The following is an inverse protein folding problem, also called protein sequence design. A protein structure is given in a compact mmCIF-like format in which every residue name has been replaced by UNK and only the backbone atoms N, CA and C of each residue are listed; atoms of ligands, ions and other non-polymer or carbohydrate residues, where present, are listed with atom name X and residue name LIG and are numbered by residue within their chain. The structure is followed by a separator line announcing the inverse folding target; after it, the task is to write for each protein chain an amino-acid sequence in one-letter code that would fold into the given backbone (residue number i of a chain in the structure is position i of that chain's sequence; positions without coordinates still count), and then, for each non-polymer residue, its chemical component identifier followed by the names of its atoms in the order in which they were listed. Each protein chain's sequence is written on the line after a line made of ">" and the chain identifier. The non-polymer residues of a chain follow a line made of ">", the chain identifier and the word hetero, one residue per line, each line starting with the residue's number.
data_IF_062109937427
#
_entry.id   IF_062109937427
#
_cell.length_a   1.000
_cell.length_b   1.000
_cell.length_c   1.000
_cell.angle_alpha   90.00
_cell.angle_beta   90.00
_cell.angle_gamma   90.00
#
_symmetry.space_group_name_H-M   'P 1'
#
loop_
_entity.id
_entity.type
_entity.pdbx_description
1 polymer ?
#
# COMPACT_ATOMS: atom_id res chain seq x y z
N UNK A 1 7.64 -8.96 18.57
CA UNK A 1 8.54 -8.62 17.33
C UNK A 1 8.00 -8.18 16.02
N UNK A 2 6.54 -8.21 15.66
CA UNK A 2 6.12 -7.37 14.85
C UNK A 2 6.29 -5.93 14.82
N UNK A 3 6.09 -5.51 15.80
CA UNK A 3 5.94 -4.39 16.92
C UNK A 3 7.40 -3.42 16.12
N UNK A 4 8.38 -4.51 16.39
CA UNK A 4 9.47 -4.11 16.03
C UNK A 4 10.80 -4.00 14.77
N UNK A 5 9.77 -4.98 13.88
CA UNK A 5 9.97 -4.79 12.43
C UNK A 5 9.28 -3.97 11.64
N UNK A 6 8.42 -4.15 11.64
CA UNK A 6 7.28 -3.39 10.94
C UNK A 6 7.04 -1.94 11.27
N UNK A 7 6.98 -1.58 12.38
CA UNK A 7 7.42 -0.67 13.65
C UNK A 7 8.24 0.42 13.88
N UNK A 8 9.80 -0.88 13.84
CA UNK A 8 10.90 0.13 14.25
C UNK A 8 12.36 -0.47 13.97
N UNK A 9 12.77 0.53 12.83
CA UNK A 9 14.70 0.42 12.79
C UNK A 9 15.12 1.81 13.88
N UNK A 10 15.94 1.09 14.20
CA UNK A 10 17.17 2.44 14.51
C UNK A 10 17.93 2.46 13.69
N UNK A 11 17.73 4.05 13.30
CA UNK A 11 18.20 4.92 12.64
C UNK A 11 19.38 5.52 12.48
N UNK A 12 19.30 5.80 14.18
CA UNK A 12 20.88 5.88 14.84
C UNK A 12 20.72 5.55 15.94
N UNK A 13 21.82 5.68 16.32
CA UNK A 13 22.35 4.78 18.08
C UNK A 13 21.47 5.25 19.36
N UNK A 14 20.57 6.37 19.40
CA UNK A 14 19.71 7.21 19.96
C UNK A 14 18.18 7.09 19.73
N UNK A 15 18.26 7.06 18.83
CA UNK A 15 16.37 7.37 18.36
C UNK A 15 15.71 6.38 17.95
N UNK A 16 14.61 5.74 18.63
CA UNK A 16 13.57 4.84 17.98
C UNK A 16 12.58 5.22 17.20
N UNK A 17 12.69 5.15 16.15
CA UNK A 17 11.14 5.50 15.76
C UNK A 17 10.15 4.06 15.09
N UNK A 18 9.10 4.54 15.24
CA UNK A 18 7.71 3.29 15.20
C UNK A 18 6.39 4.14 14.28
N UNK A 19 5.98 3.21 13.67
CA UNK A 19 4.65 3.51 13.08
C UNK A 19 4.49 4.31 12.25
N UNK A 20 3.78 5.25 11.81
CA UNK A 20 3.69 6.57 11.52
C UNK A 20 4.86 7.35 11.47
N UNK A 21 5.30 7.87 12.41
CA UNK A 21 6.55 8.62 12.43
C UNK A 21 7.40 8.29 11.98
N UNK A 22 7.81 7.29 11.97
CA UNK A 22 8.89 6.15 10.96
C UNK A 22 8.70 6.20 9.66
N UNK A 23 7.79 5.70 9.28
CA UNK A 23 7.40 6.03 7.67
C UNK A 23 7.69 7.92 7.20
N UNK A 24 6.86 8.60 7.96
CA UNK A 24 7.36 10.17 7.70
C UNK A 24 8.82 10.28 7.86
N UNK A 25 9.79 9.90 8.12
CA UNK A 25 10.76 10.43 8.32
C UNK A 25 11.55 9.35 6.94
N UNK A 26 11.21 8.32 7.14
CA UNK A 26 12.40 7.76 5.77
C UNK A 26 11.63 8.07 4.52
N UNK A 27 10.32 8.24 4.28
CA UNK A 27 9.62 9.42 3.15
C UNK A 27 10.43 10.90 2.85
N UNK A 28 10.54 11.48 3.74
CA UNK A 28 10.83 12.51 3.99
C UNK A 28 12.37 12.46 3.45
N UNK A 29 13.40 11.73 4.03
CA UNK A 29 14.92 11.18 3.41
C UNK A 29 15.00 10.77 2.42
N UNK A 30 13.99 10.04 1.95
CA UNK A 30 14.39 9.36 0.61
C UNK A 30 13.66 10.59 -0.47
N UNK A 31 13.25 11.51 -0.38
CA UNK A 31 12.28 12.07 -1.33
C UNK A 31 13.47 13.40 -1.63
N UNK A 32 14.68 13.76 0.01
CA UNK A 32 15.94 14.31 -0.68
C UNK A 32 16.81 13.54 -1.35
N UNK A 33 16.75 12.86 -1.73
CA UNK A 33 17.58 11.68 -2.86
C UNK A 33 17.47 12.49 -4.25
N UNK A 34 15.90 12.95 -4.51
CA UNK A 34 15.77 13.92 -5.93
C UNK A 34 15.43 15.01 -5.72
N UNK A 35 14.88 15.39 -4.70
CA UNK A 35 13.89 16.62 -4.21
C UNK A 35 15.15 17.94 -4.06
N UNK A 36 16.18 17.03 -3.18
CA UNK A 36 17.26 18.24 -2.94
C UNK A 36 18.25 18.92 -3.98
N UNK A 37 18.37 20.17 -3.65
CA UNK A 37 19.48 20.98 -4.36
C UNK A 37 21.41 20.30 -3.86
N UNK A 38 20.94 20.22 -2.74
CA UNK A 38 22.22 20.15 -1.43
C UNK A 38 22.48 18.60 -1.87
N UNK A 39 23.91 18.89 -2.38
CA UNK A 39 24.47 17.17 -2.36
C UNK A 39 24.66 15.96 -1.45
N UNK A 40 25.02 17.19 -0.18
CA UNK A 40 25.05 16.04 0.97
C UNK A 40 24.13 15.55 1.03
N UNK A 41 22.23 16.64 1.32
CA UNK A 41 21.54 15.86 1.75
C UNK A 41 20.85 14.98 0.44
N UNK A 42 21.13 15.24 -0.77
CA UNK A 42 21.29 14.11 -2.05
C UNK A 42 22.11 12.46 -1.46
N UNK A 43 22.79 12.90 -1.02
CA UNK A 43 23.62 11.57 -0.88
C UNK A 43 22.95 11.06 0.20
N UNK A 44 23.01 11.07 1.58
CA UNK A 44 21.63 10.94 2.70
C UNK A 44 20.63 10.25 2.28
N UNK A 45 20.01 10.87 1.22
CA UNK A 45 18.70 10.29 1.05
C UNK A 45 19.11 8.66 -0.10
N UNK A 46 19.89 8.86 -0.33
CA UNK A 46 20.61 7.87 -1.45
C UNK A 46 21.32 6.40 -0.89
N UNK A 47 21.94 7.08 0.74
CA UNK A 47 21.95 6.07 1.26
C UNK A 47 20.81 5.24 2.19
N UNK A 48 20.14 6.50 2.65
CA UNK A 48 18.40 6.00 2.98
C UNK A 48 17.78 4.94 2.08
N UNK A 49 17.58 5.09 0.66
CA UNK A 49 17.16 3.84 -0.18
C UNK A 49 18.28 3.10 -0.06
N UNK A 50 19.22 2.76 -0.61
CA UNK A 50 19.85 1.66 -0.39
C UNK A 50 19.51 0.97 1.16
N UNK A 51 19.84 1.55 1.97
CA UNK A 51 19.64 0.73 3.44
C UNK A 51 18.42 0.07 3.80
N UNK A 52 17.53 0.87 2.71
CA UNK A 52 16.40 0.41 2.79
C UNK A 52 15.77 -0.69 1.84
N UNK A 53 16.93 -0.91 0.87
CA UNK A 53 16.57 -1.90 -0.09
C UNK A 53 17.81 -2.89 0.22
N UNK A 54 18.34 -2.89 1.07
CA UNK A 54 19.66 -4.15 0.88
C UNK A 54 19.95 -4.61 2.72
N UNK A 55 19.42 -3.39 3.60
CA UNK A 55 20.10 -3.91 5.06
C UNK A 55 18.75 -5.04 5.74
N UNK A 56 19.23 -6.12 6.28
CA UNK A 56 18.70 -7.13 6.67
C UNK A 56 17.27 -6.17 8.30
N UNK A 57 17.65 -5.50 8.82
CA UNK A 57 16.92 -4.57 9.64
C UNK A 57 16.25 -3.29 9.15
N UNK A 58 15.93 -3.97 7.69
CA UNK A 58 15.36 -2.42 7.15
C UNK A 58 13.69 -3.16 7.05
N UNK A 59 12.52 -2.46 7.73
CA UNK A 59 11.69 -2.17 7.78
C UNK A 59 10.33 -2.86 6.91
N UNK A 60 11.08 -2.57 5.22
CA UNK A 60 10.87 -3.38 4.27
C UNK A 60 11.36 -4.66 4.08
N UNK A 61 12.03 -5.09 5.11
CA UNK A 61 12.72 -6.54 4.71
C UNK A 61 11.56 -7.49 5.14
N UNK A 62 10.88 -8.35 4.07
CA UNK A 62 9.60 -8.86 4.42
C UNK A 62 10.10 -10.55 4.78
N UNK A 63 11.59 -10.82 4.38
CA UNK A 63 12.25 -12.52 4.75
C UNK A 63 13.33 -12.14 5.33
N UNK A 64 13.96 -13.33 5.95
CA UNK A 64 15.13 -13.30 6.96
C UNK A 64 16.59 -13.47 5.87
N UNK A 65 15.72 -13.90 4.17
CA UNK A 65 17.37 -14.19 3.00
C UNK A 65 16.42 -14.27 1.81
N UNK A 66 16.75 -13.87 0.89
CA UNK A 66 16.48 -14.12 -0.41
C UNK A 66 17.17 -15.53 -0.84
N UNK A 67 16.84 -16.87 -1.45
CA UNK A 67 17.51 -17.53 -1.90
C UNK A 67 17.79 -17.88 -3.27
N UNK A 68 18.27 -17.02 -4.14
CA UNK A 68 17.90 -16.89 -5.36
C UNK A 68 19.11 -17.24 -5.82
N UNK A 69 20.26 -17.59 -5.69
CA UNK A 69 21.56 -18.10 -6.06
C UNK A 69 22.17 -19.41 -5.48
N UNK A 70 21.00 -19.79 -4.07
CA UNK A 70 20.79 -20.73 -3.75
C UNK A 70 20.17 -22.00 -4.56
N UNK A 71 19.31 -21.32 -4.87
CA UNK A 71 18.27 -22.16 -5.90
C UNK A 71 19.17 -22.25 -7.59
N UNK A 72 19.68 -21.75 -8.13
CA UNK A 72 20.61 -21.75 -8.66
C UNK A 72 22.05 -22.61 -9.00
N UNK A 73 22.65 -22.71 -7.66
CA UNK A 73 24.13 -23.12 -7.41
C UNK A 73 24.20 -24.22 -6.40
N UNK A 74 23.04 -24.47 -5.77
CA UNK A 74 23.21 -25.40 -4.79
C UNK A 74 21.93 -26.89 -4.75
N UNK A 75 21.96 -27.91 -4.72
CA UNK A 75 21.02 -29.06 -5.02
C UNK A 75 20.54 -28.94 -3.56
N UNK A 76 21.18 -29.05 -2.54
CA UNK A 76 20.96 -29.23 -1.20
C UNK A 76 19.62 -27.88 -0.92
N UNK A 77 18.40 -28.82 -1.22
CA UNK A 77 16.95 -28.08 -0.49
C UNK A 77 16.92 -26.83 0.69
N UNK A 78 17.42 -27.86 1.33
CA UNK A 78 17.93 -26.84 2.79
C UNK A 78 18.34 -25.62 2.69
N UNK A 79 18.75 -24.99 1.69
CA UNK A 79 19.40 -24.13 1.68
C UNK A 79 18.78 -22.99 1.24
N UNK A 80 17.48 -23.27 0.82
CA UNK A 80 16.22 -22.81 0.02
C UNK A 80 15.27 -22.27 0.71
N UNK A 81 15.33 -22.73 2.03
CA UNK A 81 13.99 -22.21 2.89
C UNK A 81 14.44 -20.92 3.29
N UNK A 82 13.68 -20.26 3.46
CA UNK A 82 12.83 -17.98 3.55
C UNK A 82 12.28 -18.68 4.78
N UNK A 83 12.71 -17.74 6.17
CA UNK A 83 11.61 -17.41 6.75
C UNK A 83 10.97 -16.62 6.82
N UNK A 84 10.33 -16.14 6.20
CA UNK A 84 9.20 -15.20 6.42
C UNK A 84 8.57 -14.40 7.65
N UNK A 85 8.67 -13.32 7.22
CA UNK A 85 8.16 -11.92 8.61
C UNK A 85 7.14 -12.81 9.34
N UNK A 86 6.85 -12.31 10.61
CA UNK A 86 5.76 -12.29 11.52
C UNK A 86 4.59 -12.09 10.94
N UNK A 87 4.65 -10.58 10.07
CA UNK A 87 3.30 -10.02 9.42
C UNK A 87 2.79 -11.03 8.55
N UNK A 88 3.37 -11.61 7.93
CA UNK A 88 2.67 -12.46 6.87
C UNK A 88 1.28 -13.20 7.19
N UNK A 89 1.84 -13.82 9.27
CA UNK A 89 1.10 -14.66 10.16
C UNK A 89 -0.04 -13.68 10.14
N UNK A 90 0.62 -12.84 10.74
CA UNK A 90 -0.47 -11.74 11.56
C UNK A 90 -1.55 -10.81 11.70
N UNK A 91 -0.74 -10.49 9.73
CA UNK A 91 -2.26 -10.05 9.24
C UNK A 91 -2.97 -10.24 8.70
N UNK A 92 -3.35 -12.11 8.69
CA UNK A 92 -4.92 -12.81 8.73
C UNK A 92 -5.60 -12.08 10.45
N UNK A 93 -5.11 -12.10 11.38
CA UNK A 93 -5.79 -11.66 12.40
C UNK A 93 -6.37 -9.99 12.39
N UNK A 94 -7.80 -10.31 12.92
CA UNK A 94 -8.52 -8.72 12.91
C UNK A 94 -7.95 -8.04 13.61
N UNK A 95 -7.58 -8.25 14.87
CA UNK A 95 -6.66 -7.81 15.60
C UNK A 95 -5.56 -7.34 15.39
N UNK A 96 -4.76 -7.83 14.78
CA UNK A 96 -3.37 -7.25 14.44
C UNK A 96 -3.94 -6.07 12.64
N UNK A 97 -5.04 -6.22 12.15
CA UNK A 97 -5.07 -5.19 11.52
C UNK A 97 -5.41 -3.94 11.54
N UNK A 98 -6.37 -3.97 12.80
CA UNK A 98 -7.40 -2.81 13.85
C UNK A 98 -6.28 -2.34 14.47
N UNK A 99 -5.11 -2.70 14.73
CA UNK A 99 -3.45 -2.40 15.92
C UNK A 99 -3.19 -1.44 14.98
N UNK A 100 -2.51 -1.93 13.60
CA UNK A 100 -1.87 -1.68 12.62
C UNK A 100 -2.28 0.19 12.23
N UNK A 101 -4.09 -0.27 11.86
CA UNK A 101 -4.91 1.22 11.42
C UNK A 101 -4.94 2.08 12.23
N UNK A 102 -4.37 1.34 13.36
CA UNK A 102 -4.53 2.38 14.93
C UNK A 102 -3.14 3.48 15.38
N UNK A 103 -2.04 2.56 14.76
CA UNK A 103 -0.89 3.44 14.64
C UNK A 103 -0.62 4.32 13.65
N UNK A 104 -1.26 4.05 12.89
CA UNK A 104 -1.31 5.40 11.55
C UNK A 104 -2.28 5.94 12.24
N UNK A 105 -3.16 6.35 12.77
CA UNK A 105 -4.06 7.11 13.64
C UNK A 105 -5.68 6.96 12.64
N UNK A 106 -5.87 5.98 12.08
CA UNK A 106 -6.86 5.76 11.10
C UNK A 106 -7.95 4.48 11.94
N UNK A 107 -8.73 5.24 12.06
CA UNK A 107 -10.01 4.67 12.41
C UNK A 107 -11.50 4.43 11.91
N UNK A 108 -12.55 3.33 12.33
CA UNK A 108 -13.32 3.33 11.55
C UNK A 108 -13.74 1.98 10.72
N UNK A 109 -15.07 2.60 9.71
CA UNK A 109 -15.00 1.39 8.77
C UNK A 109 -14.77 1.13 7.58
N UNK A 110 -14.32 2.63 7.12
CA UNK A 110 -13.72 3.05 5.49
C UNK A 110 -11.89 3.19 5.83
N UNK A 111 -11.19 1.98 6.28
CA UNK A 111 -9.86 2.11 6.53
C UNK A 111 -9.40 0.94 5.98
N UNK A 112 -8.32 0.42 5.48
CA UNK A 112 -7.92 -0.32 4.18
C UNK A 112 -6.47 -0.48 4.65
N UNK A 113 -6.05 -1.36 5.01
CA UNK A 113 -4.57 -2.29 4.63
C UNK A 113 -4.80 -2.74 3.29
N UNK A 114 -4.22 -2.18 1.66
CA UNK A 114 -3.56 -2.23 0.83
C UNK A 114 -2.33 -3.19 0.31
N UNK A 115 -1.92 -4.33 0.23
CA UNK A 115 -0.85 -5.08 0.06
C UNK A 115 -0.62 -5.90 -1.02
N UNK A 116 0.56 -4.69 -1.36
CA UNK A 116 0.50 -5.81 -3.14
C UNK A 116 1.87 -6.75 -2.88
N UNK A 117 2.86 -6.85 -3.83
CA UNK A 117 4.02 -8.00 -4.05
C UNK A 117 3.84 -9.21 -3.90
N UNK A 118 3.05 -9.68 -2.73
CA UNK A 118 2.93 -11.31 -2.27
C UNK A 118 1.26 -11.66 -2.94
N UNK A 119 1.55 -12.17 -4.15
CA UNK A 119 0.24 -13.07 -4.81
C UNK A 119 -0.71 -13.71 -3.70
N UNK A 120 -1.88 -13.44 -4.01
CA UNK A 120 -2.89 -14.21 -3.56
C UNK A 120 -2.78 -15.90 -4.50
N UNK A 121 -2.92 -16.73 -4.08
CA UNK A 121 -3.15 -18.30 -4.14
C UNK A 121 -4.58 -18.67 -4.79
N UNK A 122 -5.43 -17.96 -5.38
CA UNK A 122 -6.60 -18.44 -5.82
C UNK A 122 -7.02 -19.88 -5.65
N UNK A 123 -6.27 -20.26 -6.67
CA UNK A 123 -6.32 -22.01 -7.28
C UNK A 123 -6.37 -22.85 -5.49
N UNK A 124 -5.52 -21.88 -4.81
CA UNK A 124 -5.78 -22.50 -3.14
C UNK A 124 -6.88 -22.55 -2.28
N UNK A 125 -7.94 -21.31 -2.77
CA UNK A 125 -8.77 -21.11 -2.01
C UNK A 125 -8.38 -19.58 -1.27
N UNK A 126 -7.49 -19.29 -1.51
CA UNK A 126 -6.97 -18.07 -1.13
C UNK A 126 -7.97 -16.72 -1.34
N UNK A 127 -8.80 -15.92 -0.21
CA UNK A 127 -9.08 -14.87 -0.83
C UNK A 127 -8.28 -13.62 -0.49
N UNK A 128 -8.41 -12.71 -1.78
CA UNK A 128 -7.79 -10.89 -1.88
C UNK A 128 -8.07 -10.13 -0.82
N UNK A 129 -9.91 -10.45 -0.05
CA UNK A 129 -10.03 -9.54 0.58
C UNK A 129 -10.15 -10.44 2.02
N UNK A 130 -9.26 -10.18 3.23
CA UNK A 130 -9.23 -10.68 4.59
C UNK A 130 -9.85 -9.89 5.41
N UNK A 131 -9.52 -10.13 6.45
CA UNK A 131 -9.94 -9.34 8.16
C UNK A 131 -11.66 -8.69 7.68
N UNK A 132 -12.67 -8.90 7.34
CA UNK A 132 -13.79 -8.02 6.93
C UNK A 132 -13.72 -7.19 5.89
N UNK A 133 -12.46 -7.31 5.21
CA UNK A 133 -12.38 -5.87 4.11
C UNK A 133 -11.43 -4.83 4.63
N UNK A 134 -10.60 -5.30 5.74
CA UNK A 134 -9.52 -4.48 6.30
C UNK A 134 -8.69 -4.66 5.46
N UNK A 135 -7.98 -5.83 5.54
CA UNK A 135 -6.90 -6.03 4.74
C UNK A 135 -7.73 -6.66 3.22
N UNK A 136 -6.57 -5.73 2.18
CA UNK A 136 -6.91 -6.07 0.78
C UNK A 136 -5.74 -6.69 0.00
N UNK A 137 -5.33 -7.64 -0.66
CA UNK A 137 -4.55 -8.36 -2.05
C UNK A 137 -4.62 -7.82 -2.76
N UNK A 138 -4.12 -6.83 -3.61
CA UNK A 138 -3.85 -6.26 -4.63
C UNK A 138 -3.12 -7.15 -6.22
N UNK A 139 -2.13 -7.73 -5.23
CA UNK A 139 -1.59 -9.20 -6.19
C UNK A 139 -2.01 -10.53 -6.60
N UNK A 140 -2.17 -10.96 -8.06
CA UNK A 140 -2.84 -11.62 -8.46
C UNK A 140 -1.98 -12.28 -9.29
N UNK A 141 -0.30 -11.66 -9.69
CA UNK A 141 0.72 -12.73 -9.84
C UNK A 141 0.86 -12.57 -11.67
N UNK A 142 0.40 -10.79 -12.46
CA UNK A 142 0.57 -10.63 -13.65
C UNK A 142 1.74 -11.31 -14.51
N UNK A 143 2.50 -11.81 -14.01
CA UNK A 143 3.63 -12.52 -14.32
C UNK A 143 2.71 -14.03 -15.01
N UNK A 144 3.36 -14.28 -16.60
CA UNK A 144 2.84 -15.66 -16.93
C UNK A 144 3.46 -16.83 -16.26
N UNK A 145 4.61 -16.84 -15.47
CA UNK A 145 5.27 -17.96 -14.69
C UNK A 145 4.53 -17.77 -13.46
N UNK A 146 3.36 -16.89 -12.85
CA UNK A 146 2.66 -17.65 -12.33
C UNK A 146 1.35 -18.07 -12.26
N UNK A 147 0.99 -17.78 -13.51
CA UNK A 147 -0.49 -18.38 -13.44
C UNK A 147 -1.10 -19.51 -12.85
N UNK A 148 -0.07 -20.47 -13.30
CA UNK A 148 0.10 -21.96 -12.74
C UNK A 148 0.01 -21.98 -11.26
N UNK A 149 0.23 -21.23 -10.51
CA UNK A 149 0.09 -21.25 -9.08
C UNK A 149 -1.02 -20.44 -8.66
N UNK A 150 -0.96 -19.19 -9.07
CA UNK A 150 -2.61 -18.11 -8.42
C UNK A 150 -3.34 -18.47 -9.14
N UNK A 151 -3.13 -18.77 -10.29
CA UNK A 151 -4.68 -19.44 -11.37
C UNK A 151 -5.51 -18.23 -11.77
N UNK A 152 -5.40 -17.12 -11.64
CA UNK A 152 -5.29 -15.27 -12.10
C UNK A 152 -4.42 -14.44 -12.61
N UNK A 153 -4.32 -13.65 -13.57
CA UNK A 153 -3.26 -12.58 -13.94
C UNK A 153 -3.64 -11.39 -12.73
N UNK A 154 -4.28 -11.17 -12.17
CA UNK A 154 -4.13 -10.39 -10.91
C UNK A 154 -5.35 -9.57 -10.65
N UNK A 155 -5.44 -8.55 -9.88
CA UNK A 155 -6.70 -7.30 -9.39
C UNK A 155 -6.27 -6.37 -9.42
N UNK A 156 -7.48 -5.88 -10.13
CA UNK A 156 -7.27 -4.34 -9.81
C UNK A 156 -8.39 -3.79 -9.00
N UNK A 157 -7.86 -2.96 -7.92
CA UNK A 157 -8.89 -2.22 -6.89
C UNK A 157 -9.57 -0.90 -7.65
N UNK A 158 -10.70 -0.60 -7.29
CA UNK A 158 -11.88 0.12 -8.27
C UNK A 158 -11.83 0.93 -6.78
N UNK A 159 -12.51 2.13 -6.86
CA UNK A 159 -12.88 2.92 -5.89
C UNK A 159 -13.63 4.19 -6.38
N UNK A 160 -14.60 3.91 -6.09
CA UNK A 160 -15.69 5.14 -6.69
C UNK A 160 -16.79 5.65 -6.10
N UNK A 161 -17.76 6.22 -6.32
CA UNK A 161 -19.00 7.36 -5.27
C UNK A 161 -19.60 5.99 -4.74
N UNK A 162 -19.60 4.80 -5.12
CA UNK A 162 -20.31 4.02 -4.46
C UNK A 162 -20.21 2.97 -3.71
N UNK A 163 -18.77 3.13 -3.23
CA UNK A 163 -17.76 2.21 -2.33
C UNK A 163 -16.14 1.77 -3.03
N UNK A 164 -15.87 0.34 -2.60
CA UNK A 164 -14.52 -1.11 -3.06
C UNK A 164 -14.89 -1.65 -3.63
N UNK A 165 -14.42 -1.79 -4.46
CA UNK A 165 -14.46 -3.39 -5.40
C UNK A 165 -12.93 -3.50 -5.83
N UNK A 166 -12.91 -4.94 -5.63
CA UNK A 166 -11.75 -5.88 -6.11
C UNK A 166 -12.21 -6.79 -7.32
N UNK A 167 -11.60 -6.01 -9.13
CA UNK A 167 -11.59 -6.74 -10.22
C UNK A 167 -10.62 -7.46 -10.26
N UNK A 168 -10.89 -9.05 -10.12
CA UNK A 168 -9.99 -10.42 -10.73
C UNK A 168 -9.88 -10.55 -12.46
N UNK A 169 -8.69 -10.22 -12.75
CA UNK A 169 -8.71 -10.87 -14.46
C UNK A 169 -8.42 -11.66 -14.41
N UNK A 170 -8.96 -12.51 -15.64
CA UNK A 170 -8.82 -14.17 -15.89
C UNK A 170 -7.96 -13.60 -16.83
N UNK A 171 -6.70 -14.55 -17.16
CA UNK A 171 -5.36 -15.19 -18.22
C UNK A 171 -6.22 -14.78 -19.14
N UNK A 172 -5.52 -13.53 -20.40
CA UNK A 172 -5.40 -13.63 -21.50
C UNK A 172 -4.59 -13.94 -22.31
N UNK A 173 -5.21 -15.06 -23.16
CA UNK A 173 -4.21 -15.80 -24.17
C UNK A 173 -3.84 -15.23 -25.25
N UNK A 174 -4.66 -15.33 -26.37
CA UNK A 174 -4.64 -14.04 -27.67
C UNK A 174 -5.82 -13.49 -27.90
N UNK A 175 -5.46 -12.46 -28.62
CA UNK A 175 -6.84 -11.56 -29.94
C UNK A 175 -6.98 -12.91 -30.17
N UNK A 176 -6.64 -13.48 -31.40
CA UNK A 176 -7.23 -14.22 -32.09
C UNK A 176 -7.99 -15.67 -32.01
N UNK A 177 -7.35 -16.00 -30.33
CA UNK A 177 -8.35 -17.12 -29.55
C UNK A 177 -9.94 -16.31 -29.05
N UNK A 178 -9.52 -15.23 -28.52
CA UNK A 178 -10.64 -14.13 -27.97
C UNK A 178 -11.51 -14.24 -29.19
N UNK A 179 -11.39 -13.63 -30.60
CA UNK A 179 -12.26 -13.44 -31.38
C UNK A 179 -12.94 -14.81 -31.95
N UNK A 180 -12.18 -15.77 -32.08
CA UNK A 180 -12.28 -17.22 -32.42
C UNK A 180 -13.54 -17.40 -31.50
N UNK A 181 -13.15 -17.87 -30.61
CA UNK A 181 -14.03 -18.11 -29.37
C UNK A 181 -15.41 -17.26 -28.90
N UNK A 182 -15.64 -16.01 -29.82
CA UNK A 182 -16.34 -15.00 -29.08
C UNK A 182 -16.33 -14.73 -27.65
N UNK A 183 -15.26 -14.74 -27.24
CA UNK A 183 -14.86 -14.42 -25.80
C UNK A 183 -14.40 -13.52 -25.37
N UNK A 184 -15.42 -12.34 -24.95
CA UNK A 184 -15.09 -11.31 -24.02
C UNK A 184 -13.77 -11.29 -22.80
N UNK A 185 -12.98 -10.90 -22.71
CA UNK A 185 -11.87 -10.42 -21.45
C UNK A 185 -12.48 -10.44 -20.20
N UNK A 186 -13.29 -11.99 -19.38
CA UNK A 186 -13.73 -12.33 -18.73
C UNK A 186 -13.00 -11.42 -17.18
N UNK A 187 -13.81 -10.48 -16.55
CA UNK A 187 -13.09 -10.04 -15.15
C UNK A 187 -14.39 -10.16 -13.98
N UNK A 188 -14.00 -11.10 -12.81
CA UNK A 188 -14.73 -10.82 -11.81
C UNK A 188 -14.89 -10.13 -10.75
N UNK A 189 -15.83 -9.30 -10.60
CA UNK A 189 -15.61 -8.32 -9.28
C UNK A 189 -16.60 -9.22 -7.92
N UNK A 190 -15.64 -8.34 -7.05
CA UNK A 190 -15.64 -9.00 -5.77
C UNK A 190 -15.89 -7.56 -5.17
N UNK A 191 -17.31 -7.43 -4.87
CA UNK A 191 -17.79 -6.04 -3.75
C UNK A 191 -16.71 -6.32 -2.67
N UNK A 192 -15.80 -5.23 -2.12
CA UNK A 192 -15.28 -5.35 -1.05
C UNK A 192 -16.20 -4.49 -0.13
N UNK A 193 -16.78 -3.57 -0.67
CA UNK A 193 -17.61 -2.66 0.06
C UNK A 193 -18.43 -1.99 -0.61
N UNK A 194 -20.51 -1.74 -0.36
CA UNK A 194 -20.71 -1.10 -1.48
C UNK A 194 -21.20 -0.16 -0.54
N UNK A 195 -21.37 0.98 -0.74
CA UNK A 195 -22.16 2.16 -0.11
C UNK A 195 -23.49 2.34 -0.72
N UNK A 196 -24.67 1.83 -0.23
CA UNK A 196 -25.75 2.22 -0.09
C UNK A 196 -26.15 3.86 -0.94
N UNK A 197 -25.29 4.50 0.09
CA UNK A 197 -25.88 6.33 -0.79
C UNK A 197 -24.34 6.74 -1.43
N UNK A 198 -24.43 6.95 -2.40
CA UNK A 198 -23.35 7.67 -3.14
C UNK A 198 -22.37 8.89 -2.30
N UNK A 199 -21.46 8.41 -2.49
CA UNK A 199 -20.40 9.03 -1.71
C UNK A 199 -19.82 10.65 -2.53
N UNK A 200 -20.22 11.79 -2.01
CA UNK A 200 -19.56 13.01 -2.79
C UNK A 200 -18.19 13.47 -2.86
N UNK A 201 -17.83 14.13 -3.12
CA UNK A 201 -16.23 14.75 -3.18
C UNK A 201 -16.04 15.33 -1.61
N UNK A 202 -17.52 16.21 -1.21
CA UNK A 202 -17.67 16.71 0.04
C UNK A 202 -17.58 15.82 1.41
N UNK A 203 -17.40 14.61 1.21
CA UNK A 203 -18.03 13.63 1.78
C UNK A 203 -16.17 12.93 2.62
N UNK A 204 -15.47 12.94 1.61
CA UNK A 204 -14.16 12.92 1.54
C UNK A 204 -13.57 13.75 2.41
N UNK A 205 -11.86 13.38 3.68
CA UNK A 205 -11.04 14.27 3.50
C UNK A 205 -10.64 15.34 2.87
N UNK A 206 -10.57 15.34 1.68
CA UNK A 206 -9.80 16.51 0.88
C UNK A 206 -11.22 17.35 0.59
N UNK A 207 -12.22 17.23 0.23
CA UNK A 207 -13.78 17.76 0.28
C UNK A 207 -13.52 18.84 1.96
N UNK A 208 -13.58 17.92 2.47
CA UNK A 208 -14.01 18.57 3.96
C UNK A 208 -12.41 20.10 4.18
N UNK A 209 -11.26 19.74 3.64
CA UNK A 209 -10.63 20.69 3.64
C UNK A 209 -10.63 21.60 2.75
N UNK A 210 -11.10 21.61 1.57
CA UNK A 210 -11.45 22.16 0.42
C UNK A 210 -12.99 23.23 1.07
N UNK A 211 -13.91 22.51 1.76
CA UNK A 211 -14.27 23.39 2.36
C UNK A 211 -14.21 24.40 3.30
N UNK A 212 -13.73 23.84 3.99
CA UNK A 212 -13.21 24.73 5.03
C UNK A 212 -12.15 26.07 4.58
N UNK A 213 -11.84 25.85 3.25
CA UNK A 213 -10.64 26.57 2.96
C UNK A 213 -11.42 27.68 1.99
N UNK A 214 -12.52 27.10 1.32
CA UNK A 214 -13.38 28.14 0.90
C UNK A 214 -14.49 28.90 2.11
N UNK A 215 -14.94 28.38 3.08
CA UNK A 215 -15.20 29.15 4.16
C UNK A 215 -13.96 30.30 5.03
N UNK A 216 -12.43 30.33 5.04
CA UNK A 216 -11.55 30.94 5.27
C UNK A 216 -11.41 32.05 4.27
N UNK A 217 -11.79 31.80 2.76
CA UNK A 217 -11.63 32.74 1.61
C UNK A 217 -12.64 33.59 1.91
N UNK A 218 -14.33 33.41 2.22
CA UNK A 218 -15.22 34.51 2.28
C UNK A 218 -15.00 34.92 3.39
N UNK A 219 -14.34 34.38 4.68
CA UNK A 219 -14.17 35.10 5.70
C UNK A 219 -13.39 36.37 5.40
N UNK A 220 -12.33 35.90 4.71
CA UNK A 220 -11.13 37.18 4.20
C UNK A 220 -11.46 38.12 3.02
N UNK A 221 -12.76 37.71 2.77
CA UNK A 221 -13.26 38.75 1.60
C UNK A 221 -14.17 39.71 2.32
N UNK A 222 -14.67 39.38 3.28
CA UNK A 222 -15.55 39.94 4.29
C UNK A 222 -14.96 41.54 5.02
N UNK A 223 -14.00 40.52 5.43
CA UNK A 223 -12.85 41.54 6.34
C UNK A 223 -12.19 42.73 5.89
N UNK A 224 -11.69 42.40 4.18
CA UNK A 224 -11.43 43.65 3.70
C UNK A 224 -12.67 44.77 3.21
N UNK A 225 -13.97 44.12 2.86
CA UNK A 225 -15.05 44.47 2.53
C UNK A 225 -15.33 45.54 3.62
N UNK A 226 -15.32 44.87 4.82
CA UNK A 226 -15.61 45.56 5.96
C UNK A 226 -14.42 46.44 6.75
N UNK A 227 -13.07 46.47 5.84
CA UNK A 227 -12.47 47.23 6.22
C UNK A 227 -11.47 47.20 7.83
N UNK A 228 -12.26 45.78 7.81
CA UNK A 228 -11.06 45.52 9.52
C UNK A 228 -9.43 45.03 8.72
N UNK A 229 -9.57 44.68 7.54
CA UNK A 229 -8.11 44.51 6.93
C UNK A 229 -7.82 45.69 5.92
N UNK A 230 -6.54 46.17 6.10
CA UNK A 230 -6.12 46.61 5.35
C UNK A 230 -5.39 46.38 4.19
N UNK A 231 -5.48 46.47 2.72
CA UNK A 231 -4.46 46.15 2.07
C UNK A 231 -2.74 46.91 2.11
N UNK A 232 -1.85 45.95 2.91
CA UNK A 232 -0.82 46.43 2.33
C UNK A 232 -0.13 47.15 1.07
N UNK A 233 -0.27 48.05 0.75
CA UNK A 233 0.12 48.50 -0.77
C UNK A 233 1.62 48.40 -0.89
#
# INVERSE_FOLDING_TARGET
>A
EIHERLVGSEMCIRDRYKGKVLYDILEHNVRRAFVSRDPKKREQGRNTLWYLWTAPNSPLYGRDKMTTFERYFLAEKETWTEVKNAYYRLIEKEETADRILQEFGLAGENVHIINGHVPVHQSAGESPVKCGGKVLIIDGGFCRAYHKETGIAGYTLIYNSYGLSLTAHEPFESTEKAIQEEKDIVSRQVAVRYNMKRQLVGDTDQGRQIRQRIRELKELIEAYRTAQLKELL
#
